data_IF_766008550954
#
_entry.id   IF_766008550954
#
_cell.length_a   1.000
_cell.length_b   1.000
_cell.length_c   1.000
_cell.angle_alpha   90.00
_cell.angle_beta   90.00
_cell.angle_gamma   90.00
#
_symmetry.space_group_name_H-M   'P 1'
#
loop_
_entity.id
_entity.type
_entity.pdbx_description
1 polymer ?
#
# COMPACT_ATOMS: atom_id res chain seq x y z
N UNK A 1 -15.46 -20.42 -10.19
CA UNK A 1 -16.84 -21.68 -9.37
C UNK A 1 -16.97 -21.71 -8.52
N UNK A 2 -18.36 -21.22 -8.28
CA UNK A 2 -19.02 -20.88 -7.05
C UNK A 2 -18.75 -22.15 -6.19
N UNK A 3 -18.28 -21.91 -5.25
CA UNK A 3 -18.91 -23.12 -3.90
C UNK A 3 -19.97 -23.52 -3.96
N UNK A 4 -20.27 -24.84 -4.00
CA UNK A 4 -21.17 -25.86 -4.47
C UNK A 4 -22.31 -25.83 -3.01
N UNK A 5 -21.45 -25.25 -1.76
CA UNK A 5 -22.32 -25.15 -0.54
C UNK A 5 -23.31 -23.66 -0.39
N UNK A 6 -22.67 -22.51 -0.97
CA UNK A 6 -23.30 -21.16 -1.24
C UNK A 6 -24.78 -21.68 -1.92
N UNK A 7 -24.51 -22.23 -3.36
CA UNK A 7 -25.59 -22.08 -4.16
C UNK A 7 -27.06 -22.89 -3.47
N UNK A 8 -27.01 -23.82 -2.53
CA UNK A 8 -27.50 -25.03 -2.04
C UNK A 8 -28.55 -23.86 -1.32
N UNK A 9 -28.08 -22.98 -0.24
CA UNK A 9 -28.72 -21.79 0.28
C UNK A 9 -29.46 -21.03 -0.35
N UNK A 10 -28.96 -20.37 -1.32
CA UNK A 10 -29.42 -19.16 -1.81
C UNK A 10 -30.91 -20.18 -2.38
N UNK A 11 -30.79 -21.37 -3.24
CA UNK A 11 -32.10 -22.52 -3.37
C UNK A 11 -33.35 -22.18 -2.58
N UNK A 12 -32.59 -22.46 -1.32
CA UNK A 12 -33.52 -22.40 -0.76
C UNK A 12 -34.27 -21.37 -0.05
N UNK A 13 -33.54 -20.34 -0.22
CA UNK A 13 -34.04 -19.14 0.57
C UNK A 13 -34.80 -18.14 -0.70
N UNK A 14 -34.69 -18.60 -1.58
CA UNK A 14 -35.63 -17.99 -3.18
C UNK A 14 -36.68 -18.94 -3.04
N UNK A 15 -36.26 -20.26 -2.74
CA UNK A 15 -37.83 -20.95 -3.06
C UNK A 15 -38.45 -20.82 -1.89
N UNK A 16 -38.57 -20.60 -0.89
CA UNK A 16 -39.31 -19.98 0.30
C UNK A 16 -39.98 -18.56 0.01
N UNK A 17 -39.33 -17.51 -0.44
CA UNK A 17 -39.67 -16.51 -0.96
C UNK A 17 -40.68 -16.13 -1.85
N UNK A 18 -40.50 -17.22 -3.11
CA UNK A 18 -41.39 -17.58 -3.96
C UNK A 18 -42.72 -18.48 -3.68
N UNK A 19 -42.35 -18.84 -2.57
CA UNK A 19 -43.47 -20.39 -1.88
C UNK A 19 -43.63 -21.40 -3.08
N UNK A 20 -42.41 -21.37 -3.79
CA UNK A 20 -42.08 -22.86 -4.74
C UNK A 20 -41.15 -23.73 -4.55
N UNK A 21 -41.05 -24.65 -4.93
CA UNK A 21 -39.34 -25.46 -4.99
C UNK A 21 -39.42 -24.98 -6.43
N UNK A 22 -37.79 -24.31 -6.40
CA UNK A 22 -37.04 -23.98 -7.48
C UNK A 22 -35.70 -24.74 -7.68
N UNK A 23 -35.18 -25.05 -8.94
CA UNK A 23 -34.04 -25.80 -9.51
C UNK A 23 -33.36 -24.85 -9.43
N UNK A 24 -31.86 -25.35 -9.23
CA UNK A 24 -30.43 -24.37 -9.30
C UNK A 24 -30.14 -23.71 -10.57
N UNK A 25 -30.69 -24.81 -11.61
CA UNK A 25 -30.42 -24.33 -13.62
C UNK A 25 -31.80 -22.97 -13.28
N UNK A 26 -32.57 -22.95 -13.20
CA UNK A 26 -33.91 -22.06 -13.31
C UNK A 26 -33.17 -20.82 -12.41
N UNK A 27 -32.63 -20.67 -11.24
CA UNK A 27 -31.86 -19.35 -10.88
C UNK A 27 -30.42 -19.03 -11.61
N UNK A 28 -29.94 -19.87 -12.03
CA UNK A 28 -28.69 -19.61 -13.10
C UNK A 28 -29.20 -18.89 -14.49
N UNK A 29 -30.15 -19.49 -14.70
CA UNK A 29 -30.76 -19.48 -16.00
C UNK A 29 -31.50 -17.54 -16.13
N UNK A 30 -32.20 -17.45 -14.98
CA UNK A 30 -32.57 -15.70 -14.54
C UNK A 30 -31.87 -15.28 -14.25
N UNK A 31 -30.58 -15.17 -13.27
CA UNK A 31 -29.38 -14.53 -13.63
C UNK A 31 -28.25 -14.26 -14.85
N UNK A 32 -28.64 -15.19 -15.75
CA UNK A 32 -28.06 -15.02 -16.78
C UNK A 32 -28.83 -14.07 -17.87
N UNK A 33 -30.35 -14.33 -17.92
CA UNK A 33 -31.05 -13.39 -18.88
C UNK A 33 -31.02 -12.28 -18.36
N UNK A 34 -30.69 -11.74 -17.02
CA UNK A 34 -30.81 -10.27 -16.72
C UNK A 34 -29.02 -9.62 -16.84
N UNK A 35 -28.22 -10.38 -17.61
CA UNK A 35 -26.80 -10.43 -17.57
C UNK A 35 -25.88 -10.04 -16.46
N UNK A 36 -26.46 -10.70 -15.81
CA UNK A 36 -25.48 -11.00 -14.65
C UNK A 36 -24.80 -12.04 -14.49
N UNK A 37 -23.11 -11.66 -14.46
CA UNK A 37 -22.46 -12.80 -14.50
C UNK A 37 -21.29 -12.91 -13.05
N UNK A 38 -21.73 -14.28 -12.61
CA UNK A 38 -20.40 -14.34 -11.37
C UNK A 38 -19.11 -14.23 -11.83
N UNK A 39 -18.33 -12.94 -11.40
CA UNK A 39 -16.87 -12.73 -11.36
C UNK A 39 -16.33 -12.68 -10.02
N UNK A 40 -15.50 -13.63 -9.67
CA UNK A 40 -14.76 -13.64 -8.53
C UNK A 40 -13.33 -12.91 -8.81
N UNK A 41 -12.78 -12.31 -7.69
CA UNK A 41 -12.22 -11.26 -8.22
C UNK A 41 -10.27 -11.71 -7.88
N UNK A 42 -9.72 -11.90 -9.53
CA UNK A 42 -8.52 -12.69 -9.12
C UNK A 42 -7.54 -12.59 -7.65
N UNK A 43 -7.21 -13.66 -7.13
CA UNK A 43 -6.16 -13.70 -6.04
C UNK A 43 -5.16 -12.97 -6.67
N UNK A 44 -4.75 -11.70 -6.08
CA UNK A 44 -3.06 -11.15 -6.45
C UNK A 44 -2.43 -12.06 -6.24
N UNK A 45 -1.69 -12.72 -6.79
CA UNK A 45 -0.48 -13.63 -6.54
C UNK A 45 0.55 -13.25 -5.55
N UNK A 46 0.91 -13.08 -4.66
CA UNK A 46 1.69 -12.67 -3.39
C UNK A 46 3.11 -12.94 -4.37
N UNK A 47 3.62 -11.84 -5.29
CA UNK A 47 4.90 -11.47 -5.47
C UNK A 47 5.88 -11.83 -4.68
N UNK A 48 7.08 -12.51 -5.15
CA UNK A 48 8.19 -12.64 -4.69
C UNK A 48 8.78 -11.58 -4.32
N UNK A 49 9.78 -10.86 -3.22
CA UNK A 49 10.80 -9.83 -3.02
C UNK A 49 11.23 -9.76 -4.29
N UNK A 50 11.69 -10.61 -5.16
CA UNK A 50 12.85 -10.96 -6.56
C UNK A 50 12.13 -10.35 -7.36
N UNK A 51 10.67 -10.70 -7.44
CA UNK A 51 9.71 -10.03 -8.68
C UNK A 51 9.10 -8.31 -8.36
N UNK A 52 9.35 -8.70 -7.16
CA UNK A 52 8.47 -7.60 -6.63
C UNK A 52 10.07 -6.43 -7.36
N UNK A 53 11.11 -6.80 -6.97
CA UNK A 53 12.14 -5.98 -7.41
C UNK A 53 12.22 -5.88 -8.91
N UNK A 54 12.30 -6.80 -9.56
CA UNK A 54 12.74 -6.66 -11.40
C UNK A 54 11.65 -5.97 -11.50
N UNK A 55 10.05 -5.86 -11.16
CA UNK A 55 8.85 -5.22 -11.46
C UNK A 55 9.52 -3.52 -11.29
N UNK A 56 9.62 -3.25 -10.20
CA UNK A 56 10.28 -2.07 -9.71
C UNK A 56 11.24 -1.44 -10.72
N UNK A 57 12.35 -2.44 -10.97
CA UNK A 57 13.59 -1.90 -11.84
C UNK A 57 13.12 -1.59 -13.17
N UNK A 58 12.02 -2.27 -13.76
CA UNK A 58 11.41 -2.43 -15.14
C UNK A 58 10.71 -1.48 -15.42
N UNK A 59 10.16 -1.35 -14.15
CA UNK A 59 9.04 0.41 -14.07
C UNK A 59 9.70 1.63 -14.03
N UNK A 60 10.97 2.00 -13.45
CA UNK A 60 11.72 2.68 -13.78
C UNK A 60 12.54 3.40 -14.44
N UNK A 61 13.05 2.00 -15.44
CA UNK A 61 13.78 2.11 -16.96
C UNK A 61 12.80 2.49 -17.71
N UNK A 62 11.46 2.31 -18.13
CA UNK A 62 10.53 2.17 -18.77
C UNK A 62 9.98 3.78 -18.84
N UNK A 63 10.11 4.42 -17.43
CA UNK A 63 9.47 5.87 -17.33
C UNK A 63 10.86 7.16 -17.32
N UNK A 64 12.08 6.26 -18.07
CA UNK A 64 12.49 7.41 -17.72
C UNK A 64 13.38 7.84 -16.89
N UNK A 65 13.02 6.99 -15.36
CA UNK A 65 13.78 7.55 -14.53
C UNK A 65 15.07 6.74 -14.06
N UNK A 66 16.07 7.23 -14.63
CA UNK A 66 17.83 6.55 -14.36
C UNK A 66 17.41 5.96 -12.99
N UNK A 67 18.24 4.81 -12.70
CA UNK A 67 18.73 4.34 -11.26
C UNK A 67 19.38 5.73 -10.66
N UNK A 68 19.06 6.20 -9.41
CA UNK A 68 19.93 6.36 -8.92
C UNK A 68 21.06 6.34 -8.88
N UNK A 69 22.66 6.75 -9.53
CA UNK A 69 23.76 5.73 -9.42
C UNK A 69 24.29 5.87 -7.92
N UNK A 70 23.58 4.84 -7.22
CA UNK A 70 24.09 4.50 -5.91
C UNK A 70 25.55 3.55 -6.18
N UNK A 71 26.65 4.39 -5.90
CA UNK A 71 28.11 3.16 -6.10
C UNK A 71 27.84 1.80 -5.84
N UNK A 72 28.25 0.81 -6.75
CA UNK A 72 27.96 -0.03 -6.04
C UNK A 72 28.74 -1.47 -4.62
N UNK A 73 29.28 -0.06 -3.83
CA UNK A 73 29.85 -0.23 -2.31
C UNK A 73 28.24 -0.05 -1.47
N UNK A 74 27.65 -1.08 -1.04
CA UNK A 74 26.65 -0.96 0.15
C UNK A 74 24.93 -1.41 -0.04
N UNK A 75 25.16 -2.66 0.03
CA UNK A 75 24.26 -3.60 -0.36
C UNK A 75 23.14 -3.75 1.02
N UNK A 76 24.17 -3.37 2.35
CA UNK A 76 24.22 -3.60 4.15
C UNK A 76 24.08 -2.46 4.90
N UNK A 77 23.76 -1.14 4.03
CA UNK A 77 24.17 -0.18 4.93
C UNK A 77 22.58 -0.03 4.48
N UNK A 78 22.43 0.62 6.58
CA UNK A 78 20.90 1.31 6.48
C UNK A 78 21.31 2.61 6.68
N UNK A 79 21.13 3.34 5.42
CA UNK A 79 21.15 4.42 4.67
C UNK A 79 20.02 5.63 5.14
N UNK A 80 20.51 5.98 6.11
CA UNK A 80 19.43 7.24 6.72
C UNK A 80 18.36 8.02 5.82
N UNK A 81 17.45 7.48 5.09
CA UNK A 81 16.40 7.99 4.26
C UNK A 81 16.07 9.04 4.40
N UNK A 82 16.26 10.62 4.05
CA UNK A 82 15.49 11.51 4.20
C UNK A 82 14.07 11.71 4.48
N UNK A 83 12.85 10.92 4.37
CA UNK A 83 11.62 10.59 3.92
C UNK A 83 11.62 10.29 5.83
N UNK A 84 12.17 9.24 6.47
CA UNK A 84 12.02 9.08 7.90
C UNK A 84 11.78 9.88 8.40
N UNK A 85 12.50 11.49 8.56
CA UNK A 85 12.67 12.26 9.30
C UNK A 85 11.67 13.25 8.77
N UNK A 86 11.04 12.55 7.63
CA UNK A 86 9.83 13.42 7.35
C UNK A 86 8.40 12.81 7.88
N UNK A 87 8.41 11.64 8.12
CA UNK A 87 7.45 10.44 8.43
C UNK A 87 7.77 10.80 10.24
N UNK A 88 8.58 11.09 10.62
CA UNK A 88 9.05 11.05 12.60
C UNK A 88 8.56 12.88 12.31
N UNK A 89 8.49 13.33 11.46
CA UNK A 89 7.95 15.21 12.00
C UNK A 89 6.29 15.39 11.68
N UNK A 90 6.18 14.84 10.60
CA UNK A 90 4.29 14.17 10.44
C UNK A 90 3.70 13.25 11.90
N UNK A 91 4.42 12.75 12.12
CA UNK A 91 3.73 11.58 13.20
C UNK A 91 3.87 12.86 14.73
N UNK A 92 4.65 13.68 14.70
CA UNK A 92 5.12 14.59 16.12
C UNK A 92 4.11 15.96 15.82
N UNK A 93 3.62 16.00 14.12
CA UNK A 93 2.30 17.21 14.55
C UNK A 93 1.28 16.63 14.84
N UNK A 94 1.05 15.56 13.93
CA UNK A 94 -0.48 14.78 14.44
C UNK A 94 -0.59 14.22 15.73
N UNK A 95 0.65 13.93 16.68
CA UNK A 95 0.26 13.74 18.09
C UNK A 95 -0.04 14.66 18.62
N UNK A 96 0.43 16.23 18.00
CA UNK A 96 -0.10 17.28 18.96
C UNK A 96 -1.72 17.53 19.01
N UNK A 97 -2.22 17.00 17.61
CA UNK A 97 -3.84 17.17 17.74
C UNK A 97 -4.13 15.93 16.92
N UNK A 98 -4.37 14.96 17.96
CA UNK A 98 -4.75 13.40 17.57
C UNK A 98 -6.08 13.36 16.76
N UNK A 99 -5.70 12.27 15.77
CA UNK A 99 -6.85 12.37 14.46
C UNK A 99 -8.05 10.99 15.52
N UNK A 100 -9.00 11.55 15.80
CA UNK A 100 -10.42 10.63 16.40
C UNK A 100 -11.19 9.88 15.37
N UNK A 101 -11.12 10.07 13.90
CA UNK A 101 -11.09 9.08 13.08
C UNK A 101 -10.38 9.49 11.73
N UNK A 102 -10.85 8.01 10.88
CA UNK A 102 -10.13 7.95 9.69
C UNK A 102 -10.08 8.91 8.78
N UNK A 103 -11.27 9.55 8.53
CA UNK A 103 -11.60 11.21 7.80
C UNK A 103 -10.94 12.21 8.25
N UNK A 104 -10.83 12.25 9.81
CA UNK A 104 -10.31 13.51 9.94
C UNK A 104 -8.69 13.58 9.94
N UNK A 105 -8.08 11.76 10.24
CA UNK A 105 -6.90 11.78 9.66
C UNK A 105 -6.70 12.13 8.42
N UNK A 106 -7.07 11.45 6.98
CA UNK A 106 -7.50 12.22 5.95
C UNK A 106 -7.70 13.78 5.59
N UNK A 107 -8.12 14.64 6.19
CA UNK A 107 -8.31 15.48 6.15
C UNK A 107 -7.32 16.60 6.74
N UNK A 108 -6.46 15.70 7.75
CA UNK A 108 -5.37 16.67 8.78
C UNK A 108 -3.91 16.60 8.02
N UNK A 109 -3.95 14.94 7.74
CA UNK A 109 -2.33 15.07 6.59
C UNK A 109 -2.16 15.60 5.84
N UNK A 110 -2.43 15.69 4.80
CA UNK A 110 -2.48 17.07 4.02
C UNK A 110 -2.65 18.29 4.62
N UNK A 111 -3.05 18.97 5.66
CA UNK A 111 -3.15 20.70 6.11
C UNK A 111 -1.61 20.36 6.89
N UNK A 112 -1.14 19.05 7.63
CA UNK A 112 0.03 19.17 8.41
C UNK A 112 1.01 19.11 7.09
N UNK A 113 1.37 18.50 6.31
CA UNK A 113 1.89 18.28 5.00
C UNK A 113 2.42 19.69 4.47
N UNK A 114 1.50 20.39 3.67
CA UNK A 114 1.79 21.24 3.38
C UNK A 114 2.09 23.09 4.38
N UNK A 115 1.80 22.53 5.65
CA UNK A 115 2.11 23.67 6.61
C UNK A 115 3.61 23.21 7.14
N UNK A 116 3.53 22.15 7.46
CA UNK A 116 5.12 21.29 6.97
C UNK A 116 6.44 22.01 6.02
N UNK A 117 6.44 23.57 6.12
CA UNK A 117 6.74 23.88 4.70
C UNK A 117 8.24 23.28 3.95
N UNK A 118 8.82 23.72 2.90
CA UNK A 118 9.49 23.12 1.81
C UNK A 118 10.57 23.16 2.67
N UNK A 119 10.79 23.73 3.78
CA UNK A 119 12.38 23.92 4.42
C UNK A 119 12.62 22.76 5.36
N UNK A 120 11.43 22.08 5.80
CA UNK A 120 11.93 20.69 6.68
C UNK A 120 12.38 19.64 5.54
N UNK A 121 11.76 19.38 4.32
CA UNK A 121 12.74 18.48 3.41
C UNK A 121 13.62 19.32 2.79
N UNK A 122 13.89 20.46 2.87
CA UNK A 122 15.54 20.99 2.57
C UNK A 122 16.28 20.74 3.41
N UNK A 123 15.89 20.86 4.79
CA UNK A 123 16.60 20.83 6.33
C UNK A 123 17.24 19.15 6.27
N UNK A 124 16.08 18.08 6.13
CA UNK A 124 16.49 16.82 6.40
C UNK A 124 17.30 16.24 4.81
N UNK A 125 17.17 17.05 3.87
CA UNK A 125 18.19 16.92 2.54
C UNK A 125 19.82 17.64 2.92
N UNK A 126 19.80 18.79 3.71
CA UNK A 126 20.93 19.54 4.06
C UNK A 126 21.63 18.35 4.70
N UNK A 127 20.68 17.66 5.96
CA UNK A 127 21.69 17.14 7.10
C UNK A 127 21.80 15.83 6.69
N UNK A 128 21.72 15.22 5.51
CA UNK A 128 22.11 14.17 4.79
C UNK A 128 23.60 14.05 5.27
N UNK A 129 24.64 14.59 4.53
CA UNK A 129 26.32 14.43 5.12
C UNK A 129 26.46 14.52 5.97
N UNK A 130 25.57 14.92 7.01
CA UNK A 130 25.79 14.25 8.90
C UNK A 130 25.95 13.41 9.13
N UNK A 131 24.41 12.64 8.38
CA UNK A 131 24.02 11.34 9.10
C UNK A 131 24.88 10.22 8.02
N UNK A 132 25.41 10.43 7.10
CA UNK A 132 26.32 9.53 6.05
C UNK A 132 27.63 9.15 7.03
N UNK A 133 28.19 10.91 7.77
CA UNK A 133 29.20 10.46 8.40
C UNK A 133 29.45 9.89 9.69
N UNK A 134 28.36 10.08 10.13
CA UNK A 134 27.76 9.63 11.44
C UNK A 134 27.26 7.99 11.69
N UNK A 135 27.27 7.40 10.49
CA UNK A 135 26.75 5.87 9.38
C UNK A 135 28.07 5.91 9.17
N UNK A 136 28.64 6.24 8.77
CA UNK A 136 30.71 5.45 8.70
C UNK A 136 30.94 5.95 9.64
N UNK A 137 31.29 6.68 10.68
CA UNK A 137 32.02 6.39 12.10
C UNK A 137 31.62 5.37 12.85
N UNK A 138 30.39 4.86 12.91
CA UNK A 138 29.66 4.07 13.48
C UNK A 138 29.84 2.67 12.82
N UNK A 139 30.61 2.41 11.35
CA UNK A 139 31.03 1.34 10.79
C UNK A 139 28.96 0.97 10.18
N UNK A 140 28.39 1.46 9.82
CA UNK A 140 26.85 0.46 9.78
C UNK A 140 26.02 0.60 11.08
N UNK A 141 26.53 0.92 12.11
CA UNK A 141 26.03 0.70 13.53
C UNK A 141 25.08 1.73 13.60
N UNK A 142 23.73 1.52 14.77
CA UNK A 142 22.86 2.47 14.89
C UNK A 142 23.54 4.02 15.43
N UNK A 143 23.30 5.04 14.92
CA UNK A 143 23.26 6.26 15.16
C UNK A 143 22.90 7.05 15.76
N UNK A 144 22.49 8.34 16.57
CA UNK A 144 21.74 9.06 17.08
C UNK A 144 20.16 9.58 15.95
N UNK A 145 20.54 9.27 14.81
CA UNK A 145 19.97 9.90 14.09
C UNK A 145 18.67 9.52 13.44
#
# INVERSE_FOLDING_TARGET
MTDVRQDRRIVREVGIEIGKPISRSTIRERIRETGLHGRSARKKPFLSAMQRLAYAKNFLCGNGVGPLHIGEESVNESRPNPIENIWAILKWELNKTPATSLEDLKQKLPKIWYQAHADVGKRAVRSMPKRLDAVKQAKGCHTKY
#
